data_IF_812350608288
#
_entry.id   IF_812350608288
#
_cell.length_a   1.000
_cell.length_b   1.000
_cell.length_c   1.000
_cell.angle_alpha   90.00
_cell.angle_beta   90.00
_cell.angle_gamma   90.00
#
_symmetry.space_group_name_H-M   'P 1'
#
loop_
_entity.id
_entity.type
_entity.pdbx_description
1 polymer ?
#
# COMPACT_ATOMS: atom_id res chain seq x y z
N UNK A 1 2.39 6.22 -19.17
CA UNK A 1 1.88 7.42 -19.94
C UNK A 1 2.17 8.51 -19.45
N UNK A 2 1.74 8.97 -18.14
CA UNK A 2 2.02 10.09 -17.48
C UNK A 2 3.41 10.62 -17.57
N UNK A 3 4.00 9.63 -16.90
CA UNK A 3 5.56 10.17 -16.64
C UNK A 3 6.19 10.59 -17.90
N UNK A 4 5.99 9.62 -18.89
CA UNK A 4 6.19 10.43 -20.15
C UNK A 4 5.69 12.04 -20.75
N UNK A 5 4.08 12.24 -20.25
CA UNK A 5 3.37 13.25 -20.86
C UNK A 5 4.04 14.50 -19.44
N UNK A 6 4.72 13.99 -18.07
CA UNK A 6 4.94 15.33 -17.58
C UNK A 6 6.39 15.50 -17.30
N UNK A 7 7.28 14.40 -18.14
CA UNK A 7 8.76 14.27 -17.68
C UNK A 7 9.32 14.29 -16.47
N UNK A 8 8.44 13.66 -15.41
CA UNK A 8 8.90 13.30 -14.54
C UNK A 8 8.54 11.61 -14.24
N UNK A 9 9.73 10.95 -13.16
CA UNK A 9 9.40 9.89 -13.07
C UNK A 9 8.68 9.17 -11.37
N UNK A 10 8.12 7.82 -11.64
CA UNK A 10 7.53 8.09 -10.38
C UNK A 10 8.38 6.71 -9.79
N UNK A 11 9.22 5.98 -10.35
CA UNK A 11 10.18 5.25 -9.71
C UNK A 11 9.74 3.68 -10.33
N UNK A 12 8.58 4.00 -11.10
CA UNK A 12 7.80 2.64 -11.64
C UNK A 12 8.55 1.74 -12.56
N UNK A 13 8.73 0.47 -11.47
CA UNK A 13 9.13 -1.12 -12.16
C UNK A 13 8.09 -2.16 -12.12
N UNK A 14 7.83 -2.32 -13.65
CA UNK A 14 6.96 -3.20 -14.23
C UNK A 14 7.34 -4.53 -13.86
N UNK A 15 8.00 -5.08 -12.61
CA UNK A 15 8.41 -6.28 -12.05
C UNK A 15 7.77 -7.55 -11.93
N UNK A 16 6.31 -7.00 -11.95
CA UNK A 16 5.42 -8.09 -11.79
C UNK A 16 5.11 -8.65 -10.39
N UNK A 17 3.68 -8.87 -9.97
CA UNK A 17 3.54 -9.68 -9.08
C UNK A 17 2.95 -10.97 -8.94
N UNK A 18 3.44 -11.70 -7.88
CA UNK A 18 3.28 -13.24 -7.74
C UNK A 18 2.43 -13.17 -6.44
N UNK A 19 1.43 -13.79 -6.61
CA UNK A 19 0.69 -14.61 -5.06
C UNK A 19 0.23 -16.00 -5.65
N UNK A 20 0.59 -16.56 -4.44
CA UNK A 20 0.90 -17.93 -4.15
C UNK A 20 -0.44 -18.48 -3.19
N UNK A 21 -0.61 -19.76 -3.33
CA UNK A 21 -1.38 -20.39 -2.95
C UNK A 21 -0.65 -22.04 -1.82
N UNK A 22 -1.05 -21.72 -0.62
CA UNK A 22 -0.39 -22.64 0.15
C UNK A 22 -1.31 -23.52 0.67
N UNK A 23 -3.08 -23.20 0.49
CA UNK A 23 -4.21 -23.90 1.20
C UNK A 23 -4.97 -24.43 -0.58
N UNK A 24 -5.82 -24.75 -0.43
CA UNK A 24 -6.95 -25.31 -1.54
C UNK A 24 -8.11 -24.24 -1.79
N UNK A 25 -8.42 -23.83 -0.23
CA UNK A 25 -9.34 -22.28 -0.50
C UNK A 25 -8.77 -21.21 -1.13
N UNK A 26 -7.27 -20.83 -0.71
CA UNK A 26 -6.62 -19.98 -1.27
C UNK A 26 -6.40 -20.28 -2.43
N UNK A 27 -5.93 -21.11 -3.11
CA UNK A 27 -5.89 -21.75 -4.51
C UNK A 27 -7.40 -21.86 -5.29
N UNK A 28 -7.90 -21.74 -4.76
CA UNK A 28 -9.14 -21.79 -5.55
C UNK A 28 -9.39 -20.68 -5.72
N UNK A 29 -9.63 -19.69 -4.65
CA UNK A 29 -9.38 -18.18 -5.31
C UNK A 29 -8.56 -17.58 -5.62
N UNK A 30 -7.62 -17.78 -5.79
CA UNK A 30 -6.26 -17.45 -6.75
C UNK A 30 -6.79 -17.20 -8.44
N UNK A 31 -7.65 -18.90 -8.45
CA UNK A 31 -7.79 -19.28 -9.68
C UNK A 31 -9.10 -18.40 -10.39
N UNK A 32 -10.34 -18.30 -9.32
CA UNK A 32 -11.22 -16.97 -9.49
C UNK A 32 -10.60 -15.79 -9.87
N UNK A 33 -10.01 -15.14 -9.26
CA UNK A 33 -9.24 -13.95 -9.38
C UNK A 33 -8.86 -13.89 -10.71
N UNK A 34 -8.08 -15.03 -11.20
CA UNK A 34 -7.51 -14.96 -12.41
C UNK A 34 -8.81 -14.69 -13.90
N UNK A 35 -9.28 -15.56 -13.23
CA UNK A 35 -11.13 -15.64 -14.31
C UNK A 35 -11.61 -14.04 -14.14
N UNK A 36 -11.59 -13.49 -13.10
CA UNK A 36 -12.60 -12.85 -13.08
C UNK A 36 -11.90 -10.79 -13.76
N UNK A 37 -10.56 -11.10 -13.33
CA UNK A 37 -9.15 -10.41 -13.95
C UNK A 37 -9.98 -10.09 -15.70
N UNK A 38 -9.79 -11.21 -16.23
CA UNK A 38 -10.00 -11.06 -17.55
C UNK A 38 -11.68 -10.79 -18.08
N UNK A 39 -12.59 -10.43 -17.35
CA UNK A 39 -13.51 -9.40 -17.37
C UNK A 39 -13.27 -7.69 -17.73
N UNK A 40 -11.92 -7.47 -17.07
CA UNK A 40 -11.21 -6.15 -16.93
C UNK A 40 -10.39 -5.96 -17.50
N UNK A 41 -10.05 -7.02 -18.65
CA UNK A 41 -8.87 -7.10 -19.58
C UNK A 41 -7.63 -6.88 -18.95
N UNK A 42 -7.37 -7.53 -18.13
CA UNK A 42 -6.40 -7.74 -17.00
C UNK A 42 -5.75 -8.93 -17.18
N UNK A 43 -4.27 -8.65 -17.65
CA UNK A 43 -3.23 -10.16 -17.77
C UNK A 43 -2.87 -10.26 -16.43
N UNK A 44 -3.74 -11.93 -16.52
CA UNK A 44 -2.99 -12.69 -15.33
C UNK A 44 -2.31 -14.04 -15.55
N UNK A 45 -1.53 -14.77 -15.39
CA UNK A 45 -1.04 -15.80 -15.71
C UNK A 45 -1.21 -16.83 -14.23
N UNK A 46 -1.68 -18.23 -14.62
CA UNK A 46 -1.95 -19.02 -13.79
C UNK A 46 -0.94 -19.84 -13.63
N UNK A 47 0.12 -20.24 -12.55
CA UNK A 47 1.30 -20.89 -12.44
C UNK A 47 1.18 -22.07 -11.77
N UNK A 48 2.11 -23.04 -12.53
CA UNK A 48 2.53 -24.32 -11.89
C UNK A 48 3.75 -24.14 -10.76
N UNK A 49 4.05 -24.76 -9.90
CA UNK A 49 5.28 -24.20 -8.94
C UNK A 49 6.66 -24.36 -9.49
N UNK A 50 6.86 -24.88 -10.51
CA UNK A 50 7.74 -24.76 -12.00
C UNK A 50 8.09 -23.65 -12.64
N UNK A 51 6.73 -23.18 -12.43
CA UNK A 51 7.06 -21.48 -13.23
C UNK A 51 7.11 -20.48 -11.94
N UNK A 52 6.67 -20.48 -11.19
CA UNK A 52 6.87 -19.87 -9.95
C UNK A 52 8.34 -19.75 -9.75
N UNK A 53 9.09 -20.86 -9.78
CA UNK A 53 10.14 -21.23 -9.28
C UNK A 53 11.01 -20.09 -10.23
N UNK A 54 10.95 -20.06 -11.24
CA UNK A 54 11.55 -19.32 -12.33
C UNK A 54 11.45 -18.10 -12.28
N UNK A 55 10.36 -17.50 -11.85
CA UNK A 55 9.58 -15.97 -11.08
C UNK A 55 10.43 -15.74 -10.12
N UNK A 56 10.25 -16.51 -9.07
CA UNK A 56 10.57 -16.35 -7.54
C UNK A 56 11.89 -17.42 -7.16
N UNK A 57 13.10 -17.73 -8.20
CA UNK A 57 13.99 -18.48 -7.32
C UNK A 57 14.55 -18.95 -5.78
N UNK A 58 14.39 -18.07 -5.30
CA UNK A 58 14.47 -17.56 -3.85
C UNK A 58 13.68 -18.29 -3.13
N UNK A 59 12.60 -18.83 -3.41
CA UNK A 59 11.19 -19.25 -2.73
C UNK A 59 11.35 -20.89 -2.27
N UNK A 60 10.98 -20.90 -1.13
CA UNK A 60 10.73 -21.84 -0.77
C UNK A 60 9.61 -23.18 -1.49
N UNK A 61 9.17 -23.41 -1.84
CA UNK A 61 8.13 -24.23 -2.67
C UNK A 61 7.38 -25.66 -2.02
N UNK A 62 8.30 -26.09 -1.14
CA UNK A 62 7.40 -27.59 -0.36
C UNK A 62 5.99 -27.86 -0.32
N UNK A 63 5.18 -26.30 0.33
CA UNK A 63 3.86 -26.44 0.39
C UNK A 63 3.16 -25.19 -0.34
N UNK A 64 3.43 -25.19 -1.56
CA UNK A 64 3.15 -24.77 -2.56
C UNK A 64 2.31 -25.07 -3.49
N UNK A 65 0.69 -24.98 -3.58
CA UNK A 65 -0.05 -25.32 -4.26
C UNK A 65 -0.06 -24.95 -5.89
N UNK A 66 -0.18 -23.54 -5.91
CA UNK A 66 0.44 -22.96 -6.98
C UNK A 66 0.20 -21.28 -7.02
N UNK A 67 -0.05 -20.70 -7.97
CA UNK A 67 0.11 -18.82 -7.90
C UNK A 67 -0.39 -18.50 -9.15
N UNK A 68 -0.64 -17.04 -8.49
CA UNK A 68 -0.73 -16.58 -9.97
C UNK A 68 0.16 -15.35 -10.52
N UNK A 69 0.21 -15.11 -11.31
CA UNK A 69 1.06 -13.94 -12.01
C UNK A 69 0.23 -12.83 -12.41
N UNK A 70 1.16 -11.73 -12.17
CA UNK A 70 0.44 -10.39 -13.02
C UNK A 70 1.47 -9.48 -13.48
N UNK A 71 2.05 -9.62 -14.59
CA UNK A 71 3.36 -9.25 -15.33
C UNK A 71 3.07 -7.28 -15.94
N UNK A 72 1.63 -7.00 -15.53
CA UNK A 72 1.55 -5.48 -15.99
C UNK A 72 1.61 -5.24 -14.22
N UNK A 73 1.82 -6.02 -13.05
CA UNK A 73 1.73 -5.09 -11.63
C UNK A 73 3.44 -4.82 -11.54
N UNK A 74 3.45 -4.07 -10.01
CA UNK A 74 4.93 -3.78 -9.82
C UNK A 74 5.52 -2.96 -8.78
N UNK A 75 5.92 -2.31 -8.68
CA UNK A 75 6.49 -1.45 -7.27
C UNK A 75 6.57 0.03 -7.66
N UNK A 76 6.79 0.78 -7.19
CA UNK A 76 6.80 2.91 -7.62
C UNK A 76 7.73 2.85 -6.03
N UNK A 77 8.35 4.06 -6.16
CA UNK A 77 8.23 5.17 -5.29
C UNK A 77 7.00 5.79 -4.76
N UNK A 78 6.69 6.39 -3.70
CA UNK A 78 5.41 6.62 -3.12
C UNK A 78 5.35 8.34 -3.32
N UNK A 79 6.53 8.35 -2.74
CA UNK A 79 6.68 10.11 -2.99
C UNK A 79 6.93 10.54 -4.28
N UNK A 80 7.43 9.79 -5.49
CA UNK A 80 7.57 10.01 -6.96
C UNK A 80 5.99 10.05 -7.69
N UNK A 81 5.28 9.00 -7.03
CA UNK A 81 4.13 8.96 -7.84
C UNK A 81 3.43 10.37 -7.06
N UNK A 82 3.41 10.53 -5.92
CA UNK A 82 2.52 11.95 -5.04
C UNK A 82 3.27 13.06 -5.72
N UNK A 83 4.53 13.21 -5.98
CA UNK A 83 5.25 14.44 -7.17
C UNK A 83 4.19 14.61 -8.62
N UNK A 84 4.64 13.46 -9.39
CA UNK A 84 3.99 13.24 -10.36
C UNK A 84 2.54 13.74 -10.54
N UNK A 85 1.93 12.97 -9.60
CA UNK A 85 0.43 13.55 -9.74
C UNK A 85 -0.06 15.02 -9.40
N UNK A 86 0.99 15.61 -8.48
CA UNK A 86 0.52 17.13 -8.57
C UNK A 86 1.22 17.84 -9.31
N UNK A 87 2.04 17.61 -10.05
CA UNK A 87 3.19 18.38 -11.02
C UNK A 87 2.28 18.52 -12.21
N UNK A 88 1.43 17.13 -12.50
CA UNK A 88 0.33 16.68 -13.95
C UNK A 88 -0.84 17.56 -13.36
N UNK A 89 -1.57 17.64 -12.06
CA UNK A 89 -2.52 18.32 -11.75
C UNK A 89 -2.63 19.80 -12.01
N UNK A 90 -1.22 20.21 -11.37
CA UNK A 90 -0.79 21.81 -11.58
C UNK A 90 -0.97 22.53 -13.00
N UNK A 91 -0.23 21.47 -13.97
CA UNK A 91 -0.50 21.96 -15.63
C UNK A 91 -1.20 21.48 -16.41
N UNK A 92 -2.54 20.91 -15.15
CA UNK A 92 -3.72 21.02 -15.86
C UNK A 92 -4.69 22.48 -15.18
N UNK A 93 -4.07 23.39 -14.52
CA UNK A 93 -4.27 24.34 -13.35
C UNK A 93 -4.43 24.25 -12.61
N UNK A 94 -5.01 23.05 -11.76
CA UNK A 94 -5.20 23.06 -10.31
C UNK A 94 -4.08 23.84 -9.17
N UNK A 95 -4.68 24.17 -8.47
CA UNK A 95 -3.73 25.15 -6.95
C UNK A 95 -3.57 24.42 -5.91
N UNK A 96 -2.46 24.03 -5.66
CA UNK A 96 -1.75 23.13 -4.70
C UNK A 96 -1.46 24.33 -3.67
N UNK A 97 -2.26 24.15 -2.60
CA UNK A 97 -1.37 24.96 -1.41
C UNK A 97 -0.62 23.87 -0.12
N UNK A 98 0.44 24.02 -0.77
CA UNK A 98 0.93 23.45 0.71
C UNK A 98 1.17 24.12 1.90
N UNK A 99 1.52 23.58 3.13
CA UNK A 99 1.49 24.25 4.51
C UNK A 99 0.64 25.09 5.13
N UNK A 100 -0.62 24.46 4.46
CA UNK A 100 -1.99 25.12 4.44
C UNK A 100 -3.10 23.84 5.23
N UNK A 101 -3.34 24.11 6.75
CA UNK A 101 -3.67 23.25 7.34
C UNK A 101 -5.51 23.94 7.05
N UNK A 102 -6.26 22.86 6.93
CA UNK A 102 -7.65 23.12 7.08
C UNK A 102 -8.41 23.51 8.88
N UNK A 103 -8.56 24.48 8.96
CA UNK A 103 -8.82 24.97 10.38
C UNK A 103 -10.46 24.68 10.62
N UNK A 104 -11.11 24.60 9.24
CA UNK A 104 -12.60 24.06 10.15
C UNK A 104 -13.40 24.26 8.31
N UNK A 105 -14.03 23.31 8.06
CA UNK A 105 -15.05 23.23 7.22
C UNK A 105 -16.21 23.94 7.41
N UNK A 106 -16.77 24.57 6.08
CA UNK A 106 -18.09 25.79 6.22
C UNK A 106 -18.89 25.43 6.37
N UNK A 107 -19.99 24.77 6.97
CA UNK A 107 -21.33 24.27 6.33
C UNK A 107 -22.75 25.35 6.57
N UNK A 108 -23.26 25.27 6.06
CA UNK A 108 -24.54 26.34 5.89
C UNK A 108 -25.94 25.57 5.09
N UNK A 109 -26.97 25.53 5.97
CA UNK A 109 -28.07 24.71 5.65
C UNK A 109 -27.58 23.63 5.33
N UNK A 110 -27.27 22.82 5.92
CA UNK A 110 -26.63 21.69 5.68
C UNK A 110 -25.89 21.11 4.59
N UNK A 111 -25.17 21.95 4.05
CA UNK A 111 -24.35 22.03 3.14
C UNK A 111 -23.09 22.74 3.36
N UNK A 112 -21.65 22.27 2.79
CA UNK A 112 -20.73 22.69 2.64
C UNK A 112 -20.59 23.88 1.76
N UNK A 113 -20.03 24.92 2.21
CA UNK A 113 -19.66 26.05 2.23
C UNK A 113 -18.70 26.80 1.91
N UNK A 114 -17.99 25.86 2.12
CA UNK A 114 -16.26 26.63 1.72
C UNK A 114 -15.26 26.29 3.15
N UNK A 115 -14.42 26.40 3.40
CA UNK A 115 -12.81 25.80 4.06
C UNK A 115 -12.54 27.11 4.61
N UNK A 116 -11.85 27.13 5.89
CA UNK A 116 -11.03 28.23 6.92
C UNK A 116 -9.65 27.74 7.07
N UNK A 117 -8.97 28.21 5.89
CA UNK A 117 -7.34 28.18 6.13
C UNK A 117 -6.64 29.61 6.53
N UNK A 118 -5.70 29.54 7.51
CA UNK A 118 -4.74 31.00 7.75
C UNK A 118 -5.63 32.21 8.08
N UNK A 119 -6.59 32.22 8.70
CA UNK A 119 -8.10 32.36 9.04
C UNK A 119 -8.76 33.16 7.93
N UNK A 120 -8.81 32.95 6.67
CA UNK A 120 -9.43 33.12 4.88
C UNK A 120 -10.08 32.02 5.34
N UNK A 121 -11.16 32.78 3.99
CA UNK A 121 -12.19 31.68 3.63
C UNK A 121 -12.07 31.31 2.35
N UNK A 122 -12.07 30.00 2.06
CA UNK A 122 -11.94 29.75 0.09
C UNK A 122 -13.05 28.87 0.54
N UNK A 123 -14.27 29.81 -0.50
CA UNK A 123 -15.52 29.39 -0.83
C UNK A 123 -15.67 28.37 -1.61
N UNK A 124 -16.12 26.78 -1.24
CA UNK A 124 -16.71 26.17 -2.45
C UNK A 124 -18.06 25.34 -2.70
N UNK A 125 -18.51 24.92 -3.89
CA UNK A 125 -19.98 23.95 -4.09
C UNK A 125 -19.52 22.44 -3.34
N UNK A 126 -18.13 21.96 -3.80
CA UNK A 126 -17.94 20.72 -3.56
C UNK A 126 -16.72 20.51 -2.52
N UNK A 127 -16.77 19.46 -1.87
CA UNK A 127 -15.01 19.47 -0.90
C UNK A 127 -15.05 17.92 -1.20
N UNK A 128 -13.77 17.19 -0.99
CA UNK A 128 -13.23 15.94 -1.34
C UNK A 128 -12.37 15.86 -0.27
N UNK A 129 -12.94 15.42 0.55
CA UNK A 129 -12.17 14.47 1.43
C UNK A 129 -10.92 13.39 1.17
N UNK A 130 -9.80 14.04 1.01
CA UNK A 130 -8.88 13.17 0.59
C UNK A 130 -7.81 13.03 1.87
N UNK A 131 -7.85 12.90 3.16
CA UNK A 131 -7.24 13.30 4.06
C UNK A 131 -7.10 12.15 4.73
N UNK A 132 -7.00 10.88 3.96
CA UNK A 132 -5.93 9.58 5.03
C UNK A 132 -6.72 9.40 6.29
N UNK A 133 -5.76 9.26 7.15
CA UNK A 133 -6.36 8.96 8.62
C UNK A 133 -6.66 9.72 9.34
N UNK A 134 -7.19 10.96 9.13
CA UNK A 134 -7.37 12.16 9.77
C UNK A 134 -8.84 12.49 8.85
N UNK A 135 -9.26 11.59 8.09
CA UNK A 135 -10.58 11.66 7.31
C UNK A 135 -11.72 11.61 8.74
N UNK A 136 -11.68 10.73 9.42
CA UNK A 136 -12.66 9.95 10.61
C UNK A 136 -13.03 11.56 11.52
N UNK A 137 -11.74 12.14 12.15
CA UNK A 137 -12.33 13.64 13.34
C UNK A 137 -12.30 14.20 12.06
N UNK A 138 -12.10 14.72 11.16
CA UNK A 138 -12.57 15.84 10.15
C UNK A 138 -14.28 15.77 9.79
N UNK A 139 -14.64 14.33 9.63
CA UNK A 139 -16.03 14.08 9.48
C UNK A 139 -17.34 14.22 10.68
N UNK A 140 -16.54 13.68 11.66
CA UNK A 140 -17.03 14.05 12.95
C UNK A 140 -17.49 15.69 13.57
N UNK A 141 -16.43 16.41 13.15
CA UNK A 141 -16.33 17.86 13.11
C UNK A 141 -16.95 18.39 12.33
N UNK A 142 -18.03 17.88 11.24
CA UNK A 142 -18.82 18.44 10.40
C UNK A 142 -20.07 17.38 10.37
N UNK A 143 -20.30 16.72 11.44
CA UNK A 143 -21.74 15.84 11.72
C UNK A 143 -21.52 14.44 10.31
N UNK A 144 -20.56 14.01 10.35
CA UNK A 144 -20.49 13.23 8.65
C UNK A 144 -19.62 11.83 9.13
N UNK A 145 -20.09 10.24 9.39
CA UNK A 145 -19.61 9.56 10.10
C UNK A 145 -18.72 9.32 9.31
N UNK A 146 -17.77 9.13 9.39
CA UNK A 146 -16.33 8.08 8.11
C UNK A 146 -15.93 7.06 9.14
N UNK A 147 -16.47 5.81 8.38
CA UNK A 147 -15.74 4.58 9.27
C UNK A 147 -14.51 4.00 8.77
N UNK A 148 -13.40 5.31 9.14
CA UNK A 148 -12.41 4.39 9.40
C UNK A 148 -11.40 4.85 10.63
N UNK A 149 -10.57 3.58 11.18
CA UNK A 149 -9.92 4.00 11.73
C UNK A 149 -7.93 3.74 11.22
N UNK A 150 -7.44 4.56 12.02
CA UNK A 150 -5.91 3.95 11.33
C UNK A 150 -5.67 2.85 12.21
N UNK A 151 -4.44 2.02 12.11
CA UNK A 151 -4.13 1.11 12.76
C UNK A 151 -2.60 0.63 12.26
N UNK A 152 -1.69 0.51 13.42
CA UNK A 152 0.07 0.30 12.69
C UNK A 152 -0.16 -0.90 11.80
N UNK A 153 1.20 -0.91 11.27
CA UNK A 153 1.45 -1.78 9.94
C UNK A 153 3.11 -1.81 10.00
N UNK A 154 3.18 -2.88 10.40
CA UNK A 154 4.64 -3.59 10.81
C UNK A 154 5.11 -3.81 9.09
N UNK A 155 6.82 -3.72 9.16
CA UNK A 155 7.47 -4.35 7.92
C UNK A 155 8.99 -3.98 8.65
N UNK A 156 10.11 -4.88 8.01
CA UNK A 156 11.27 -4.78 8.58
C UNK A 156 11.68 -4.80 7.20
N UNK A 157 13.31 -3.93 6.69
CA UNK A 157 13.93 -3.98 5.60
C UNK A 157 15.33 -4.77 5.97
N UNK A 158 15.89 -5.60 5.58
CA UNK A 158 17.26 -6.57 5.19
C UNK A 158 18.12 -5.75 5.55
N UNK A 159 19.19 -5.99 5.83
CA UNK A 159 20.86 -5.48 5.16
C UNK A 159 20.83 -5.71 4.15
N UNK A 160 21.56 -5.30 2.99
CA UNK A 160 22.19 -6.21 1.94
C UNK A 160 22.52 -7.48 1.90
N UNK A 161 21.49 -8.15 1.10
CA UNK A 161 22.00 -9.68 0.73
C UNK A 161 22.84 -10.19 -0.50
N UNK A 162 23.58 -10.55 -0.19
CA UNK A 162 24.33 -10.93 -1.21
C UNK A 162 23.74 -11.92 -2.15
N UNK A 163 24.53 -11.84 -3.37
CA UNK A 163 23.55 -12.10 -4.48
C UNK A 163 22.35 -12.31 -4.92
N UNK A 164 21.39 -11.28 -4.28
CA UNK A 164 20.02 -11.54 -4.48
C UNK A 164 19.59 -10.86 -5.27
N UNK A 165 18.44 -12.15 -6.34
CA UNK A 165 18.21 -11.89 -7.78
C UNK A 165 17.42 -10.02 -7.54
N UNK A 166 18.12 -9.82 -9.07
CA UNK A 166 17.54 -8.13 -9.07
C UNK A 166 16.11 -8.11 -9.64
N UNK A 167 14.91 -7.32 -9.35
CA UNK A 167 13.65 -6.99 -10.07
C UNK A 167 12.97 -8.29 -9.40
N UNK A 168 12.92 -8.89 -8.78
CA UNK A 168 11.86 -9.82 -8.08
C UNK A 168 10.89 -8.83 -7.92
N UNK A 169 9.61 -9.55 -8.83
CA UNK A 169 8.21 -9.69 -8.43
C UNK A 169 7.77 -9.75 -7.13
N UNK A 170 6.95 -8.56 -6.61
CA UNK A 170 6.24 -8.47 -5.73
C UNK A 170 6.13 -9.97 -5.39
N UNK A 171 6.44 -10.42 -4.29
CA UNK A 171 5.38 -11.71 -3.13
C UNK A 171 4.61 -11.81 -2.35
N UNK A 172 3.30 -11.72 -2.77
CA UNK A 172 2.20 -12.03 -1.82
C UNK A 172 1.78 -13.34 -1.33
N UNK A 173 2.01 -13.73 -0.03
CA UNK A 173 1.71 -15.06 0.62
C UNK A 173 0.40 -14.67 1.65
N UNK A 174 -0.56 -14.98 1.05
CA UNK A 174 -2.22 -14.17 1.63
C UNK A 174 -2.11 -15.59 2.76
N UNK A 175 -1.99 -16.48 2.62
CA UNK A 175 -2.06 -17.62 3.78
C UNK A 175 -1.09 -17.56 4.87
N UNK A 176 0.18 -17.07 4.76
CA UNK A 176 0.81 -16.81 5.76
C UNK A 176 1.05 -15.41 6.13
N UNK A 177 0.36 -14.16 5.47
CA UNK A 177 0.28 -13.08 5.66
C UNK A 177 0.96 -12.16 5.69
N UNK A 178 2.08 -12.49 4.34
CA UNK A 178 3.35 -11.91 4.07
C UNK A 178 2.90 -11.46 2.61
N UNK A 179 4.15 -10.39 2.77
CA UNK A 179 4.69 -10.01 1.45
C UNK A 179 5.63 -9.25 0.78
N UNK A 180 6.62 -9.50 0.20
CA UNK A 180 8.08 -9.38 0.11
C UNK A 180 8.47 -8.62 -1.46
N UNK A 181 9.37 -7.46 -0.86
CA UNK A 181 9.23 -6.45 -2.30
C UNK A 181 11.15 -6.41 -2.13
N UNK A 182 11.72 -6.80 -3.54
CA UNK A 182 13.33 -6.39 -3.29
C UNK A 182 13.29 -4.63 -3.89
N UNK A 183 14.03 -4.46 -3.31
CA UNK A 183 14.28 -2.60 -3.50
C UNK A 183 16.38 -2.96 -2.69
N UNK A 184 17.11 -2.28 -4.28
CA UNK A 184 18.39 -1.72 -4.23
C UNK A 184 19.09 -3.07 -3.32
N UNK A 185 18.91 -4.61 -3.64
CA UNK A 185 19.44 -5.61 -2.96
C UNK A 185 19.11 -6.17 -1.56
N UNK A 186 18.37 -5.22 -1.14
CA UNK A 186 17.40 -5.41 0.12
C UNK A 186 16.21 -6.24 0.05
N UNK A 187 15.61 -7.06 0.82
CA UNK A 187 14.34 -7.02 1.06
C UNK A 187 13.23 -6.70 1.99
N UNK A 188 12.49 -6.28 1.47
CA UNK A 188 11.16 -5.51 2.45
C UNK A 188 10.61 -6.67 2.94
N UNK A 189 10.48 -7.03 4.11
CA UNK A 189 9.13 -8.13 4.64
C UNK A 189 8.14 -7.42 5.52
N UNK A 190 6.82 -7.37 4.64
CA UNK A 190 6.11 -6.75 5.21
C UNK A 190 4.69 -7.76 5.51
N UNK A 191 3.69 -7.75 6.37
CA UNK A 191 2.95 -8.34 6.78
C UNK A 191 1.67 -7.56 6.55
N UNK A 192 0.29 -9.00 6.59
CA UNK A 192 -1.16 -8.37 6.59
C UNK A 192 -1.74 -9.23 7.74
N UNK A 193 -1.79 -7.88 8.84
CA UNK A 193 -1.62 -8.18 10.36
C UNK A 193 -3.55 -9.00 10.16
N UNK A 194 -3.45 -10.40 10.56
CA UNK A 194 -5.26 -10.82 10.81
C UNK A 194 -5.40 -9.94 12.09
N UNK A 195 -4.87 -9.38 13.12
CA UNK A 195 -5.23 -8.86 13.62
C UNK A 195 -4.49 -7.34 13.78
N UNK A 196 -4.90 -5.99 13.61
CA UNK A 196 -4.09 -4.90 13.26
C UNK A 196 -4.25 -4.31 14.96
N UNK A 197 -3.37 -3.55 15.07
CA UNK A 197 -3.03 -2.76 16.34
C UNK A 197 -3.95 -1.21 15.63
N UNK A 198 -5.11 -1.06 16.81
CA UNK A 198 -5.18 0.69 16.75
C UNK A 198 -4.50 1.22 16.85
N UNK A 199 -4.13 2.35 16.20
CA UNK A 199 -3.32 3.56 16.53
C UNK A 199 -4.18 4.40 17.20
N UNK A 200 -3.21 5.17 17.93
CA UNK A 200 -4.06 6.71 19.14
C UNK A 200 -5.09 6.39 19.72
N UNK A 201 -5.08 5.00 20.10
CA UNK A 201 -6.33 4.56 20.92
C UNK A 201 -6.76 5.35 22.23
N UNK A 202 -5.27 5.63 22.95
CA UNK A 202 -5.83 6.55 23.88
C UNK A 202 -6.21 7.94 23.56
N UNK A 203 -6.11 8.75 22.62
CA UNK A 203 -6.63 9.59 22.14
C UNK A 203 -8.01 9.72 21.53
N UNK A 204 -8.09 8.39 20.80
CA UNK A 204 -9.24 8.54 20.09
C UNK A 204 -8.81 9.48 18.45
N UNK A 205 -7.75 10.07 18.20
CA UNK A 205 -7.70 11.30 17.01
C UNK A 205 -6.35 11.09 16.92
N UNK A 206 -6.27 11.28 15.96
CA UNK A 206 -4.63 11.37 15.01
C UNK A 206 -3.91 12.86 15.11
N UNK A 207 -2.79 12.96 16.09
CA UNK A 207 -2.77 14.44 15.80
C UNK A 207 -2.48 14.96 14.89
N UNK A 208 -2.65 16.47 14.75
CA UNK A 208 -2.35 16.90 13.69
C UNK A 208 -1.02 17.38 13.04
N UNK A 209 0.02 17.46 13.57
CA UNK A 209 1.60 16.94 13.59
C UNK A 209 2.23 16.02 12.83
N UNK A 210 1.28 14.72 13.20
CA UNK A 210 2.06 13.18 13.23
C UNK A 210 2.28 12.99 11.65
N UNK A 211 3.38 13.41 11.00
CA UNK A 211 4.11 12.86 9.52
C UNK A 211 5.09 12.36 9.83
N UNK A 212 5.19 11.22 8.67
CA UNK A 212 6.27 10.54 8.84
C UNK A 212 7.03 9.78 10.26
N UNK A 213 6.16 9.72 11.15
CA UNK A 213 6.08 9.16 12.68
C UNK A 213 6.27 7.91 12.44
N UNK A 214 6.76 7.08 13.39
CA UNK A 214 7.06 5.55 13.13
C UNK A 214 6.13 5.17 14.65
N UNK A 215 5.95 4.29 14.99
CA UNK A 215 5.38 3.84 16.39
C UNK A 215 6.72 3.51 16.90
N UNK A 216 6.67 2.73 18.50
CA UNK A 216 7.44 1.97 18.59
C UNK A 216 7.74 0.68 18.24
N UNK A 217 9.12 -0.03 17.97
CA UNK A 217 9.42 -1.76 17.76
C UNK A 217 8.30 -2.55 18.61
N UNK A 218 7.84 -3.42 18.00
CA UNK A 218 6.88 -4.52 18.31
C UNK A 218 7.25 -5.79 17.64
N UNK A 219 8.32 -6.61 18.17
CA UNK A 219 8.61 -7.68 17.67
C UNK A 219 7.87 -9.04 18.50
N UNK A 220 7.38 -8.68 19.34
CA UNK A 220 6.58 -9.87 19.96
C UNK A 220 5.16 -9.60 18.76
N UNK A 221 4.90 -8.91 18.30
CA UNK A 221 3.59 -9.18 17.22
C UNK A 221 3.98 -9.57 16.22
N UNK A 222 5.66 -9.03 15.83
CA UNK A 222 6.16 -8.99 14.37
C UNK A 222 6.71 -10.96 14.43
N UNK A 223 7.19 -11.65 15.27
CA UNK A 223 8.09 -12.59 15.27
C UNK A 223 7.19 -13.65 14.54
N UNK A 224 5.81 -13.88 15.20
CA UNK A 224 5.13 -15.32 14.13
C UNK A 224 5.29 -14.88 12.22
N UNK A 225 5.27 -13.88 12.35
CA UNK A 225 5.45 -13.46 10.80
C UNK A 225 7.07 -13.90 10.35
N UNK A 226 7.99 -13.66 10.80
CA UNK A 226 9.46 -13.57 10.72
C UNK A 226 9.86 -14.99 10.59
N UNK A 227 8.98 -15.64 11.18
CA UNK A 227 9.38 -17.15 11.06
C UNK A 227 8.55 -17.65 9.75
N UNK A 228 7.42 -17.28 9.32
CA UNK A 228 6.66 -17.16 7.96
C UNK A 228 7.58 -17.15 7.33
N UNK A 229 8.23 -15.94 7.04
CA UNK A 229 9.52 -15.78 6.62
C UNK A 229 10.17 -16.02 6.04
N UNK A 230 10.97 -16.64 7.30
CA UNK A 230 12.42 -17.44 6.85
C UNK A 230 11.89 -19.04 6.46
N UNK A 231 10.82 -19.46 6.40
CA UNK A 231 9.91 -20.77 5.93
C UNK A 231 10.18 -20.00 4.56
N UNK A 232 9.28 -19.57 4.31
CA UNK A 232 9.11 -18.99 2.71
C UNK A 232 10.44 -18.47 1.99
N UNK A 233 11.17 -17.85 2.36
CA UNK A 233 12.45 -17.57 2.01
C UNK A 233 13.85 -17.85 2.99
N UNK A 234 14.02 -18.88 2.77
CA UNK A 234 15.14 -19.41 3.50
C UNK A 234 16.37 -18.20 3.75
N UNK A 235 16.72 -17.70 2.93
CA UNK A 235 17.68 -16.64 2.66
C UNK A 235 17.91 -15.93 3.41
N UNK A 236 16.48 -15.29 4.64
CA UNK A 236 16.40 -14.50 5.22
C UNK A 236 17.06 -14.89 6.65
N UNK A 237 17.30 -16.26 6.66
CA UNK A 237 18.28 -17.04 7.71
C UNK A 237 19.39 -16.69 7.93
#
# INVERSE_FOLDING_TARGET
>A
ELEKKIGFSAGLKLNGALSIATTKGRWQELQRQATTAQLFDVHVEVLNIDQIKKIYPIINEKDILGGIFMPGDGQADPIGVTNLLAKAAKEEGVKIFEKSPIEKILVKNGRVAGVKVNNQTIECEYLVLATGMWSRQIGEDTGVNIPLYPAEHFYIITEPIKDLPKDLAVLRDFDDSLYLKEDAGKLLVGIFEGKSIPAFSKTNRVPNDFSFGEFPENFDHFEPYLEASFKRVPLLE
#
